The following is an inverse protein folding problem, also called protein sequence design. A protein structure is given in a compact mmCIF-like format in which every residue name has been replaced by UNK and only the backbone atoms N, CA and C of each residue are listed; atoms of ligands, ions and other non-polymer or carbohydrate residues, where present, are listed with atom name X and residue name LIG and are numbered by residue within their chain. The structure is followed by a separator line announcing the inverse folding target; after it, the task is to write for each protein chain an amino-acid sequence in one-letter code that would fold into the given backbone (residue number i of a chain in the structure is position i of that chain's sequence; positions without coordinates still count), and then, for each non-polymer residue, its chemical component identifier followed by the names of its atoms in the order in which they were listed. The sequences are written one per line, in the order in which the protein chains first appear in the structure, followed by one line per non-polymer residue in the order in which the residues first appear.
data_IF_350145071220
#
_entry.id   IF_350145071220
#
_cell.length_a   1.000
_cell.length_b   1.000
_cell.length_c   1.000
_cell.angle_alpha   90.00
_cell.angle_beta   90.00
_cell.angle_gamma   90.00
#
_symmetry.space_group_name_H-M   'P 1'
#
loop_
_entity.id
_entity.type
_entity.pdbx_description
1 polymer ?
#
# COMPACT_ATOMS: atom_id res chain seq x y z
N UNK A 1 -48.67 19.50 3.00
CA UNK A 1 -47.78 17.84 3.28
C UNK A 1 -46.83 17.59 1.66
N UNK A 2 -47.22 18.08 0.13
CA UNK A 2 -45.82 18.23 -0.59
C UNK A 2 -44.34 18.21 -0.16
N UNK A 3 -44.08 19.50 0.78
CA UNK A 3 -42.83 20.45 0.68
C UNK A 3 -41.78 20.21 1.29
N UNK A 4 -42.78 18.72 2.33
CA UNK A 4 -41.60 17.81 3.43
C UNK A 4 -40.53 16.88 2.90
N UNK A 5 -41.37 16.40 1.52
CA UNK A 5 -40.52 15.27 0.96
C UNK A 5 -39.81 15.70 -0.18
N UNK A 6 -39.69 16.74 -0.33
CA UNK A 6 -38.63 17.55 -1.16
C UNK A 6 -37.55 17.98 -0.39
N UNK A 7 -37.57 18.55 0.59
CA UNK A 7 -36.32 19.19 1.35
C UNK A 7 -35.73 17.68 1.75
N UNK A 8 -36.36 16.75 2.46
CA UNK A 8 -36.06 15.41 2.82
C UNK A 8 -34.91 14.78 2.23
N UNK A 9 -35.28 14.75 0.89
CA UNK A 9 -34.42 13.94 -0.62
C UNK A 9 -33.25 14.51 -0.84
N UNK A 10 -33.42 16.35 -0.47
CA UNK A 10 -32.30 17.31 -1.07
C UNK A 10 -31.19 17.31 -0.04
N UNK A 11 -31.71 16.95 1.44
CA UNK A 11 -30.51 16.86 2.87
C UNK A 11 -30.07 15.63 2.36
N UNK A 12 -30.94 14.63 2.16
CA UNK A 12 -29.99 13.15 2.19
C UNK A 12 -29.21 12.92 1.04
N UNK A 13 -29.42 13.73 -0.32
CA UNK A 13 -28.41 14.07 -1.39
C UNK A 13 -27.45 14.87 -1.18
N UNK A 14 -27.44 15.67 -0.63
CA UNK A 14 -26.03 16.51 -0.16
C UNK A 14 -25.66 15.32 1.27
N UNK A 15 -26.11 14.79 1.91
CA UNK A 15 -25.25 13.96 2.81
C UNK A 15 -24.46 13.03 2.36
N UNK A 16 -25.04 12.44 1.32
CA UNK A 16 -24.63 11.23 0.29
C UNK A 16 -23.10 11.93 -0.39
N UNK A 17 -23.12 13.01 -0.90
CA UNK A 17 -22.25 13.89 -1.56
C UNK A 17 -21.23 13.74 -0.82
N UNK A 18 -21.30 14.38 0.66
CA UNK A 18 -20.58 14.88 1.51
C UNK A 18 -19.72 13.16 1.84
N UNK A 19 -20.27 12.07 2.31
CA UNK A 19 -19.70 10.93 2.61
C UNK A 19 -18.69 10.80 1.37
N UNK A 20 -19.14 10.77 0.26
CA UNK A 20 -18.68 9.31 -1.23
C UNK A 20 -17.50 11.08 -1.28
N UNK A 21 -17.56 12.30 -0.65
CA UNK A 21 -16.28 13.19 -0.97
C UNK A 21 -15.37 13.15 0.23
N UNK A 22 -15.52 12.80 1.65
CA UNK A 22 -14.80 12.07 2.82
C UNK A 22 -14.10 11.09 2.58
N UNK A 23 -14.68 10.20 1.87
CA UNK A 23 -14.61 8.84 1.59
C UNK A 23 -13.28 8.54 1.10
N UNK A 24 -13.18 9.43 -0.59
CA UNK A 24 -12.39 9.40 -1.22
C UNK A 24 -10.77 10.41 -0.55
N UNK A 25 -11.42 11.40 -0.04
CA UNK A 25 -10.40 12.02 0.63
C UNK A 25 -9.47 11.41 1.90
N UNK A 26 -10.20 10.16 2.31
CA UNK A 26 -9.50 9.34 3.38
C UNK A 26 -8.61 8.70 3.02
N UNK A 27 -8.94 7.73 1.77
CA UNK A 27 -8.45 6.79 1.10
C UNK A 27 -7.05 7.87 0.47
N UNK A 28 -7.30 8.62 -0.44
CA UNK A 28 -5.88 10.01 -0.74
C UNK A 28 -4.94 9.83 0.42
N UNK A 29 -5.36 10.24 1.34
CA UNK A 29 -4.82 10.24 3.25
C UNK A 29 -3.72 9.35 3.39
N UNK A 30 -4.56 7.98 3.45
CA UNK A 30 -4.01 6.96 3.51
C UNK A 30 -3.03 6.47 2.25
N UNK A 31 -3.16 6.68 1.04
CA UNK A 31 -2.40 5.93 0.05
C UNK A 31 -1.01 7.40 0.64
N UNK A 32 -1.20 8.78 0.70
CA UNK A 32 0.23 9.55 0.91
C UNK A 32 0.81 9.13 2.50
N UNK A 33 0.37 8.23 3.18
CA UNK A 33 0.58 7.74 4.09
C UNK A 33 1.65 6.73 3.99
N UNK A 34 0.58 5.63 3.21
CA UNK A 34 1.54 4.65 2.74
C UNK A 34 2.78 4.85 1.89
N UNK A 35 2.73 5.95 0.82
CA UNK A 35 3.85 6.27 0.46
C UNK A 35 5.22 7.18 1.32
N UNK A 36 4.57 8.19 2.12
CA UNK A 36 5.15 8.41 3.05
C UNK A 36 6.18 7.68 3.80
N UNK A 37 5.74 5.86 4.02
CA UNK A 37 6.09 4.76 4.97
C UNK A 37 7.26 3.78 4.04
N UNK A 38 6.95 4.05 2.76
CA UNK A 38 7.37 3.33 1.96
C UNK A 38 8.93 4.24 1.61
N UNK A 39 8.65 5.52 1.11
CA UNK A 39 10.04 6.74 1.30
C UNK A 39 11.03 6.34 2.32
N UNK A 40 10.41 5.98 3.59
CA UNK A 40 11.38 6.33 4.91
C UNK A 40 11.48 4.33 4.70
N UNK A 41 11.01 3.62 4.69
CA UNK A 41 11.40 2.21 4.51
C UNK A 41 12.32 2.21 3.67
N UNK A 42 12.44 2.22 2.50
CA UNK A 42 13.73 2.54 1.30
C UNK A 42 14.95 3.10 2.09
N UNK A 43 14.53 4.45 2.18
CA UNK A 43 16.02 5.22 3.28
C UNK A 43 16.82 4.39 4.01
N UNK A 44 15.47 4.16 5.26
CA UNK A 44 16.23 3.26 6.21
C UNK A 44 16.87 2.13 5.80
N UNK A 45 15.96 1.29 4.87
CA UNK A 45 16.64 -0.19 4.53
C UNK A 45 17.58 0.02 3.80
N UNK A 46 18.05 1.06 3.15
CA UNK A 46 19.71 1.41 2.45
C UNK A 46 20.48 1.62 3.54
N UNK A 47 20.46 2.45 4.50
CA UNK A 47 21.34 2.47 5.82
C UNK A 47 21.42 1.23 6.53
N UNK A 48 20.24 0.51 6.83
CA UNK A 48 20.61 -0.85 7.82
C UNK A 48 21.46 -1.82 6.70
N UNK A 49 20.98 -1.65 5.63
CA UNK A 49 21.70 -2.57 4.79
C UNK A 49 23.38 -2.30 4.31
N UNK A 50 23.56 -0.97 4.37
CA UNK A 50 24.88 -0.09 4.37
C UNK A 50 25.75 -0.72 5.68
N UNK A 51 25.17 -0.62 6.83
CA UNK A 51 25.46 -1.13 7.98
C UNK A 51 26.08 -2.41 8.12
N UNK A 52 24.90 -3.14 7.68
CA UNK A 52 25.08 -4.67 7.31
C UNK A 52 26.19 -5.07 6.65
N UNK A 53 26.10 -4.28 5.12
CA UNK A 53 27.46 -4.72 4.55
C UNK A 53 29.11 -4.32 5.04
N UNK A 54 28.77 -3.03 5.79
CA UNK A 54 30.02 -2.76 6.40
C UNK A 54 30.44 -3.93 7.89
N UNK A 55 29.29 -4.07 8.57
CA UNK A 55 29.94 -4.59 10.19
C UNK A 55 29.39 -6.48 9.93
N UNK A 56 28.72 -7.01 8.64
CA UNK A 56 28.84 -8.22 8.30
C UNK A 56 27.77 -8.72 9.65
N UNK A 57 26.91 -7.99 10.50
CA UNK A 57 26.15 -7.52 11.84
C UNK A 57 24.73 -8.05 11.52
N UNK A 58 24.01 -9.19 11.63
CA UNK A 58 22.54 -9.52 11.44
C UNK A 58 21.57 -8.90 11.95
N UNK A 59 22.04 -8.09 13.73
CA UNK A 59 20.99 -7.30 13.79
C UNK A 59 20.11 -5.86 12.86
N UNK A 60 21.34 -5.39 11.75
CA UNK A 60 20.85 -4.97 11.24
C UNK A 60 19.81 -5.20 10.32
N UNK A 61 19.57 -6.39 9.91
CA UNK A 61 18.70 -7.13 8.98
C UNK A 61 16.97 -7.30 9.77
N UNK A 62 17.42 -7.39 11.22
CA UNK A 62 16.28 -7.75 12.05
C UNK A 62 15.26 -6.33 11.85
N UNK A 63 15.91 -5.07 12.28
CA UNK A 63 15.34 -3.74 12.04
C UNK A 63 14.37 -3.56 10.82
N UNK A 64 15.30 -3.95 9.67
CA UNK A 64 14.59 -4.33 8.05
C UNK A 64 13.64 -4.60 8.08
N UNK A 65 13.00 -6.46 8.84
CA UNK A 65 11.95 -6.65 9.33
C UNK A 65 11.01 -6.20 9.97
N UNK A 66 11.19 -5.77 10.98
CA UNK A 66 10.07 -4.74 12.11
C UNK A 66 10.14 -3.66 10.95
N UNK A 67 10.88 -2.54 10.12
CA UNK A 67 10.22 -2.19 9.36
C UNK A 67 9.69 -2.13 8.30
N UNK A 68 9.71 -3.47 7.49
CA UNK A 68 8.77 -4.26 6.64
C UNK A 68 7.81 -4.72 7.26
N UNK A 69 7.45 -5.18 7.95
CA UNK A 69 6.21 -5.74 9.13
C UNK A 69 4.98 -4.25 9.33
N UNK A 70 6.12 -3.07 9.39
CA UNK A 70 5.10 -1.68 9.51
C UNK A 70 4.59 -1.32 8.33
N UNK A 71 5.30 -1.35 7.19
CA UNK A 71 4.73 -1.07 5.74
C UNK A 71 3.96 -2.02 5.37
N UNK A 72 3.67 -3.46 5.67
CA UNK A 72 2.56 -4.12 5.58
C UNK A 72 1.25 -3.42 6.51
N UNK A 73 1.37 -3.22 7.80
CA UNK A 73 0.60 -2.87 8.20
C UNK A 73 0.08 -1.45 7.93
N UNK A 74 0.39 -0.90 7.45
CA UNK A 74 -0.11 0.56 6.61
C UNK A 74 -0.69 0.23 5.10
N UNK A 75 0.22 -0.58 4.60
CA UNK A 75 -0.83 -0.93 3.25
C UNK A 75 -2.17 -1.89 3.69
N UNK A 76 -1.99 -3.04 4.91
CA UNK A 76 -3.22 -3.21 5.09
C UNK A 76 -4.41 -2.44 5.17
N UNK A 77 -4.01 -1.53 6.59
CA UNK A 77 -5.17 -0.67 6.47
C UNK A 77 -5.32 0.14 5.41
N UNK A 78 -4.63 1.00 4.41
CA UNK A 78 -5.14 1.38 2.90
C UNK A 78 -6.04 0.59 2.52
N UNK A 79 -5.59 -0.89 2.14
CA UNK A 79 -6.55 -1.64 1.47
C UNK A 79 -7.36 -2.04 2.23
N UNK A 80 -8.39 -2.19 3.57
CA UNK A 80 -9.27 -1.77 4.27
C UNK A 80 -9.96 -0.72 3.80
N UNK A 81 -9.60 0.55 4.13
CA UNK A 81 -10.29 1.78 4.02
C UNK A 81 -11.02 2.20 2.79
N UNK A 82 -9.56 1.52 1.50
CA UNK A 82 -9.99 1.60 -0.07
C UNK A 82 -11.70 0.86 -0.43
N UNK A 83 -11.29 -0.91 0.06
CA UNK A 83 -12.55 -1.53 0.11
C UNK A 83 -13.74 -1.26 0.80
N UNK A 84 -13.69 -0.70 1.77
CA UNK A 84 -14.46 0.11 2.66
C UNK A 84 -15.51 1.18 1.97
N UNK A 85 -14.46 2.23 1.34
CA UNK A 85 -14.96 3.06 0.71
C UNK A 85 -15.87 3.33 -0.01
N UNK A 86 -14.78 2.29 -1.73
CA UNK A 86 -15.65 1.40 -2.65
C UNK A 86 -17.15 0.94 -2.56
N UNK A 87 -16.63 0.11 -1.80
CA UNK A 87 -17.78 -1.00 -1.25
C UNK A 87 -19.48 -0.26 -1.00
N UNK A 88 -19.06 1.27 -0.15
CA UNK A 88 -19.99 1.79 0.19
C UNK A 88 -20.69 3.14 -0.71
N UNK A 89 -20.02 3.47 -1.84
CA UNK A 89 -20.43 3.85 -2.68
C UNK A 89 -21.46 3.10 -4.06
N UNK A 90 -21.68 1.84 -4.03
CA UNK A 90 -22.31 1.16 -4.52
C UNK A 90 -24.18 1.23 -4.11
N UNK A 91 -24.21 2.04 -3.13
CA UNK A 91 -25.96 2.13 -2.48
C UNK A 91 -26.50 3.10 -3.13
N UNK A 92 -27.82 3.47 -3.89
CA UNK A 92 -28.57 4.14 -4.31
C UNK A 92 -28.06 5.16 -5.72
N UNK A 93 -28.76 5.09 -6.67
CA UNK A 93 -28.46 5.41 -8.12
C UNK A 93 -29.62 6.88 -8.02
N UNK A 94 -29.38 7.71 -8.05
CA UNK A 94 -30.26 9.05 -8.46
C UNK A 94 -29.93 9.79 -9.63
N UNK A 95 -30.11 10.43 -10.44
CA UNK A 95 -29.28 11.17 -11.50
C UNK A 95 -28.56 12.45 -11.15
N UNK A 96 -28.78 12.81 -10.07
CA UNK A 96 -28.08 14.03 -9.57
C UNK A 96 -26.97 13.37 -8.92
N UNK A 97 -27.36 12.50 -7.96
CA UNK A 97 -26.28 11.74 -7.46
C UNK A 97 -25.03 11.55 -8.75
N UNK A 98 -25.30 11.10 -9.90
CA UNK A 98 -24.53 10.43 -10.54
C UNK A 98 -23.20 10.92 -11.02
N UNK A 99 -23.22 12.57 -11.24
CA UNK A 99 -22.11 13.34 -11.54
C UNK A 99 -20.77 13.23 -10.29
N UNK A 100 -21.54 13.31 -9.04
CA UNK A 100 -20.21 13.76 -7.81
C UNK A 100 -19.75 12.02 -7.42
N UNK A 101 -20.63 10.59 -8.00
CA UNK A 101 -19.90 9.32 -7.61
C UNK A 101 -19.43 9.56 -8.97
N UNK A 102 -19.45 9.49 -9.97
CA UNK A 102 -18.25 9.61 -11.02
C UNK A 102 -17.42 9.98 -10.83
N UNK A 103 -17.08 11.54 -10.23
CA UNK A 103 -16.08 12.28 -9.69
C UNK A 103 -15.08 11.30 -8.64
N UNK A 104 -15.97 11.01 -7.82
CA UNK A 104 -15.56 10.21 -6.40
C UNK A 104 -14.85 8.69 -7.13
N UNK A 105 -15.43 8.20 -7.91
CA UNK A 105 -15.16 6.74 -8.68
C UNK A 105 -13.68 6.81 -9.20
N UNK A 106 -13.98 8.18 -9.94
CA UNK A 106 -12.53 8.39 -10.62
C UNK A 106 -11.13 8.56 -9.46
N UNK A 107 -11.63 9.57 -8.81
CA UNK A 107 -10.81 9.85 -7.62
C UNK A 107 -10.04 8.66 -7.46
N UNK A 108 -10.85 7.36 -7.06
CA UNK A 108 -10.78 6.47 -6.04
C UNK A 108 -9.77 5.68 -6.92
N UNK A 109 -10.14 5.54 -8.23
CA UNK A 109 -9.04 4.48 -9.47
C UNK A 109 -8.24 5.35 -9.65
N UNK A 110 -7.71 6.37 -9.12
CA UNK A 110 -6.91 7.18 -9.39
C UNK A 110 -5.59 7.24 -8.28
N UNK A 111 -6.25 7.29 -6.96
CA UNK A 111 -5.77 7.14 -6.44
C UNK A 111 -5.04 6.27 -6.08
N UNK A 112 -5.61 4.64 -6.16
CA UNK A 112 -5.89 2.99 -6.19
C UNK A 112 -4.60 2.81 -6.99
N UNK A 113 -4.41 3.47 -8.49
CA UNK A 113 -3.70 3.21 -9.51
C UNK A 113 -2.40 3.59 -9.22
N UNK A 114 -2.23 4.62 -8.48
CA UNK A 114 -1.26 5.72 -7.86
C UNK A 114 -0.51 4.56 -6.74
N UNK A 115 -1.25 4.41 -5.72
CA UNK A 115 -1.23 3.61 -4.97
C UNK A 115 -0.17 2.53 -5.29
N UNK A 116 -0.85 1.67 -6.48
CA UNK A 116 -0.32 0.30 -6.77
C UNK A 116 1.15 0.60 -7.42
N UNK A 117 1.37 1.57 -8.48
CA UNK A 117 2.50 2.13 -8.78
C UNK A 117 3.91 2.67 -7.52
N UNK A 118 3.36 3.22 -6.55
CA UNK A 118 4.63 3.15 -5.87
C UNK A 118 4.85 1.86 -5.01
N UNK A 119 3.72 1.00 -4.30
CA UNK A 119 3.89 -0.42 -4.17
C UNK A 119 5.45 -0.98 -5.16
N UNK A 120 4.83 -0.73 -6.43
CA UNK A 120 5.30 -1.38 -7.40
C UNK A 120 7.17 -1.05 -7.54
N UNK A 121 7.25 0.31 -7.48
CA UNK A 121 8.16 0.97 -7.26
C UNK A 121 9.30 1.07 -5.97
N UNK A 122 8.39 0.71 -4.91
CA UNK A 122 9.11 0.27 -3.53
C UNK A 122 9.75 -1.12 -3.56
N UNK A 123 8.95 -1.94 -4.29
CA UNK A 123 9.25 -3.20 -4.42
C UNK A 123 10.57 -4.00 -5.36
N UNK A 124 10.89 -2.70 -6.21
CA UNK A 124 11.71 -3.02 -7.47
C UNK A 124 12.81 -2.41 -6.63
N UNK A 125 12.88 -1.04 -5.87
CA UNK A 125 14.00 -0.59 -4.83
C UNK A 125 14.39 -1.68 -4.02
N UNK A 126 13.65 -2.14 -3.01
CA UNK A 126 14.04 -2.96 -2.27
C UNK A 126 14.44 -4.37 -2.55
N UNK A 127 13.56 -5.31 -3.61
CA UNK A 127 14.97 -5.95 -4.18
C UNK A 127 15.90 -5.94 -4.92
N UNK A 128 16.34 -4.43 -5.42
CA UNK A 128 17.52 -4.59 -5.75
C UNK A 128 18.45 -4.37 -4.93
N UNK A 129 18.34 -3.40 -3.60
CA UNK A 129 19.18 -3.07 -2.47
C UNK A 129 19.50 -4.69 -1.78
N UNK A 130 18.21 -5.49 -1.81
CA UNK A 130 18.44 -6.79 -0.81
C UNK A 130 19.39 -8.02 -1.99
N UNK A 131 18.92 -7.88 -3.22
CA UNK A 131 19.89 -8.35 -3.84
C UNK A 131 21.45 -8.16 -3.81
N UNK A 132 21.80 -6.98 -4.20
CA UNK A 132 23.43 -6.63 -3.81
C UNK A 132 23.69 -7.30 -2.25
N UNK A 133 22.61 -6.53 -1.01
CA UNK A 133 23.18 -7.21 0.21
C UNK A 133 23.31 -9.14 0.07
N UNK A 134 22.60 -9.51 -0.30
CA UNK A 134 22.60 -11.32 -0.81
C UNK A 134 24.07 -11.44 -1.28
N UNK A 135 24.31 -10.49 -2.45
CA UNK A 135 25.33 -10.90 -2.84
C UNK A 135 26.95 -10.52 -2.20
N UNK A 136 27.00 -9.86 -1.11
CA UNK A 136 27.88 -9.44 -0.07
C UNK A 136 27.84 -10.56 0.69
N UNK A 137 26.74 -11.09 1.46
CA UNK A 137 26.23 -11.97 2.59
C UNK A 137 27.06 -13.16 1.99
N UNK A 138 27.06 -14.17 0.73
CA UNK A 138 26.91 -15.14 -0.13
C UNK A 138 28.58 -15.03 -0.01
N UNK A 139 29.36 -13.48 -0.54
CA UNK A 139 30.54 -13.73 -0.69
C UNK A 139 31.29 -13.67 0.80
N UNK A 140 31.26 -12.87 1.57
CA UNK A 140 31.68 -12.90 2.97
C UNK A 140 31.67 -14.46 3.28
N UNK A 141 30.36 -14.87 2.96
CA UNK A 141 30.31 -16.95 3.58
C UNK A 141 31.44 -17.66 2.40
N UNK A 142 31.65 -17.35 1.72
CA UNK A 142 32.57 -18.26 0.57
C UNK A 142 34.09 -17.94 1.12
N UNK A 143 34.41 -16.72 1.73
CA UNK A 143 35.72 -15.99 2.04
C UNK A 143 36.10 -16.52 3.70
N UNK A 144 34.76 -16.37 4.72
CA UNK A 144 34.94 -16.56 5.87
C UNK A 144 34.87 -17.69 6.58
N UNK A 145 33.91 -18.68 5.71
CA UNK A 145 32.61 -20.11 6.31
C UNK A 145 31.97 -19.56 7.41
N UNK A 146 31.61 -18.54 8.18
CA UNK A 146 30.52 -17.70 8.83
C UNK A 146 29.26 -18.11 8.68
N UNK A 147 28.57 -19.04 8.81
CA UNK A 147 27.40 -19.57 8.91
C UNK A 147 26.64 -18.32 9.58
N UNK A 148 26.83 -17.41 10.15
CA UNK A 148 25.96 -16.25 10.12
C UNK A 148 25.63 -15.59 8.81
N UNK A 149 26.51 -15.47 7.49
CA UNK A 149 26.02 -15.17 6.68
C UNK A 149 25.17 -16.13 5.89
N UNK A 150 24.98 -16.98 6.31
CA UNK A 150 23.92 -18.10 5.56
C UNK A 150 22.55 -17.68 6.33
N UNK A 151 22.67 -17.58 7.59
CA UNK A 151 21.17 -16.75 8.30
C UNK A 151 20.99 -15.53 7.64
N UNK A 152 22.08 -14.53 7.34
CA UNK A 152 21.39 -13.40 6.71
C UNK A 152 21.01 -13.29 5.16
N UNK A 153 21.44 -14.33 4.71
CA UNK A 153 20.72 -15.05 3.02
C UNK A 153 19.44 -15.53 3.40
N UNK A 154 18.72 -15.90 4.53
CA UNK A 154 17.58 -16.60 4.62
C UNK A 154 16.67 -15.58 5.00
N UNK A 155 17.18 -14.22 5.90
CA UNK A 155 16.48 -13.26 6.40
C UNK A 155 16.16 -12.12 5.23
N UNK A 156 17.43 -12.11 4.24
CA UNK A 156 17.10 -11.42 3.19
C UNK A 156 16.31 -11.90 1.83
N UNK A 157 15.96 -13.17 1.69
CA UNK A 157 15.02 -13.94 0.91
C UNK A 157 13.42 -13.58 1.79
N UNK A 158 13.65 -13.55 3.28
CA UNK A 158 12.29 -13.26 3.99
C UNK A 158 11.73 -12.05 3.75
N UNK A 159 12.74 -10.76 3.69
CA UNK A 159 12.37 -9.27 2.77
C UNK A 159 11.87 -9.77 1.68
N UNK A 160 12.93 -10.22 0.72
CA UNK A 160 12.01 -10.25 -0.67
C UNK A 160 10.65 -10.97 -0.74
N UNK A 161 10.79 -11.50 -0.14
CA UNK A 161 8.89 -12.39 0.23
C UNK A 161 8.25 -11.48 0.46
N UNK A 162 8.10 -10.73 1.51
CA UNK A 162 7.31 -9.41 2.17
C UNK A 162 7.01 -8.54 1.07
N UNK A 163 7.96 -8.05 0.62
CA UNK A 163 7.68 -6.96 -0.16
C UNK A 163 7.02 -7.35 -1.32
N UNK A 164 6.98 -8.45 -1.56
CA UNK A 164 6.63 -8.93 -3.24
C UNK A 164 4.97 -8.84 -2.44
N UNK A 165 4.92 -10.43 -1.31
CA UNK A 165 3.43 -10.29 -0.98
C UNK A 165 2.71 -8.95 -0.85
N UNK A 166 3.16 -7.96 -0.43
CA UNK A 166 2.30 -6.71 0.06
C UNK A 166 2.06 -5.96 -1.51
N UNK A 167 2.65 -6.06 -2.77
CA UNK A 167 2.13 -5.80 -3.91
C UNK A 167 1.33 -6.42 -4.44
N UNK A 168 1.52 -7.35 -4.08
CA UNK A 168 0.48 -8.39 -5.11
C UNK A 168 -0.87 -8.30 -4.17
N UNK A 169 -1.11 -8.33 -2.78
CA UNK A 169 -2.21 -8.09 -2.04
C UNK A 169 -2.60 -6.28 -2.47
N UNK A 170 -1.86 -5.28 -2.79
CA UNK A 170 -2.26 -3.98 -3.37
C UNK A 170 -3.08 -3.70 -4.14
N UNK A 171 -2.20 -4.92 -5.54
CA UNK A 171 -2.53 -4.71 -6.27
C UNK A 171 -4.20 -5.46 -6.98
N UNK A 172 -3.98 -6.73 -6.19
CA UNK A 172 -5.61 -7.25 -6.17
C UNK A 172 -6.39 -6.92 -5.61
N UNK A 173 -6.30 -6.04 -4.43
CA UNK A 173 -7.27 -5.27 -3.71
C UNK A 173 -7.81 -3.93 -4.67
N UNK A 174 -6.87 -3.41 -5.36
CA UNK A 174 -7.34 -2.34 -6.53
C UNK A 174 -7.74 -2.75 -7.65
N UNK A 175 -7.38 -3.81 -7.67
CA UNK A 175 -7.57 -4.51 -9.46
C UNK A 175 -9.36 -5.11 -9.18
N UNK A 176 -9.73 -6.01 -8.17
CA UNK A 176 -10.56 -6.59 -7.63
C UNK A 176 -11.60 -5.64 -7.31
N UNK A 177 -11.16 -4.59 -6.96
CA UNK A 177 -12.43 -3.44 -6.55
C UNK A 177 -12.96 -2.75 -7.56
N UNK A 178 -11.94 -2.19 -8.98
CA UNK A 178 -12.19 -1.88 -10.08
C UNK A 178 -13.12 -2.85 -11.20
N UNK A 179 -13.06 -4.17 -11.00
CA UNK A 179 -13.54 -5.05 -11.80
C UNK A 179 -15.33 -5.12 -11.43
N UNK A 180 -15.33 -5.15 -9.77
CA UNK A 180 -16.70 -5.22 -9.46
C UNK A 180 -17.57 -3.67 -10.04
N UNK A 181 -17.35 -2.83 -10.13
CA UNK A 181 -17.65 -1.45 -10.59
C UNK A 181 -18.53 -1.64 -12.08
N UNK A 182 -17.87 -2.57 -13.16
CA UNK A 182 -18.03 -2.91 -14.42
C UNK A 182 -19.12 -4.16 -14.69
N UNK A 183 -19.90 -4.66 -13.87
CA UNK A 183 -20.71 -5.52 -13.93
C UNK A 183 -22.18 -5.07 -13.35
N UNK A 184 -22.03 -4.40 -12.59
CA UNK A 184 -23.63 -3.27 -12.17
C UNK A 184 -24.33 -2.71 -13.43
#
# INVERSE_FOLDING_TARGET
MSNRTTESNKTQIIADKSLAQTGALAVQDAATNMRDMNALLSTASGAALAKFIEQGDVKYLQALEDLNKQTKTSTDHFIDLFNSVTNSQNKQLDDETNKTQIIADKSLAQTGALAVQDAANNMRDMNTLLSTASGVALANFIEHGDVKYLQALEDLNKQTKISTDHFIDLFNSVTNSQNKQLDD
#
